data_IF_701006077276
#
_entry.id   IF_701006077276
#
_cell.length_a   1.000
_cell.length_b   1.000
_cell.length_c   1.000
_cell.angle_alpha   90.00
_cell.angle_beta   90.00
_cell.angle_gamma   90.00
#
_symmetry.space_group_name_H-M   'P 1'
#
loop_
_entity.id
_entity.type
_entity.pdbx_description
1 polymer ?
#
# COMPACT_ATOMS: atom_id res chain seq x y z
N UNK A 1 -21.29 32.29 38.95
CA UNK A 1 -19.78 31.75 39.55
C UNK A 1 -20.08 30.72 38.64
N UNK A 2 -19.26 30.50 37.53
CA UNK A 2 -18.57 29.62 36.52
C UNK A 2 -17.44 28.77 37.11
N UNK A 3 -17.53 27.84 37.64
CA UNK A 3 -16.32 27.10 38.24
C UNK A 3 -15.20 26.95 37.73
N UNK A 4 -13.96 27.32 38.17
CA UNK A 4 -13.31 27.24 37.95
C UNK A 4 -12.47 25.46 37.52
N UNK A 5 -12.76 25.18 36.63
CA UNK A 5 -12.78 24.44 35.60
C UNK A 5 -10.58 24.14 35.82
N UNK A 6 -10.29 23.52 36.45
CA UNK A 6 -8.99 23.10 36.92
C UNK A 6 -8.52 22.76 35.39
N UNK A 7 -7.43 23.60 35.01
CA UNK A 7 -6.44 22.95 33.76
C UNK A 7 -6.24 21.75 33.55
N UNK A 8 -6.43 21.08 32.76
CA UNK A 8 -5.95 19.47 32.40
C UNK A 8 -4.23 19.44 33.23
N UNK A 9 -3.69 18.57 34.38
CA UNK A 9 -2.23 18.35 34.14
C UNK A 9 -1.44 18.24 32.75
N UNK A 10 -1.00 18.96 32.83
CA UNK A 10 0.38 18.59 31.97
C UNK A 10 0.70 17.19 32.23
N UNK A 11 1.14 16.79 30.30
CA UNK A 11 1.41 15.22 30.31
C UNK A 11 3.34 15.45 30.78
N UNK A 12 3.48 14.41 31.25
CA UNK A 12 5.18 14.66 31.50
C UNK A 12 6.06 14.81 30.60
N UNK A 13 7.40 15.12 31.23
CA UNK A 13 8.32 16.44 30.46
C UNK A 13 8.81 15.19 29.59
N UNK A 14 8.95 13.80 29.41
CA UNK A 14 9.32 13.42 28.40
C UNK A 14 8.16 13.14 27.36
N UNK A 15 6.93 12.95 27.35
CA UNK A 15 5.92 13.11 26.67
C UNK A 15 5.68 14.93 25.85
N UNK A 16 6.50 15.54 26.41
CA UNK A 16 5.97 16.87 25.80
C UNK A 16 7.21 17.09 24.77
N UNK A 17 8.42 16.92 25.37
CA UNK A 17 9.74 16.77 24.47
C UNK A 17 9.41 15.83 23.35
N UNK A 18 9.25 14.79 23.17
CA UNK A 18 8.72 13.81 22.29
C UNK A 18 7.43 14.67 21.07
N UNK A 19 6.54 15.36 21.86
CA UNK A 19 5.29 15.99 20.99
C UNK A 19 6.42 17.24 20.41
N UNK A 20 7.13 17.92 21.18
CA UNK A 20 7.84 18.76 20.39
C UNK A 20 8.98 18.21 19.26
N UNK A 21 9.58 17.30 19.05
CA UNK A 21 10.24 16.41 18.49
C UNK A 21 9.32 16.12 17.52
N UNK A 22 8.16 15.48 17.15
CA UNK A 22 7.49 15.17 16.25
C UNK A 22 6.77 16.33 15.36
N UNK A 23 6.33 17.83 16.02
CA UNK A 23 6.37 18.48 15.65
C UNK A 23 7.42 19.30 14.88
N UNK A 24 8.30 19.78 15.02
CA UNK A 24 9.65 19.77 14.45
C UNK A 24 9.49 19.03 13.20
N UNK A 25 9.74 17.53 13.23
CA UNK A 25 9.90 16.28 12.25
C UNK A 25 8.23 16.85 10.93
N UNK A 26 7.16 17.13 11.87
CA UNK A 26 6.17 17.35 10.48
C UNK A 26 5.96 18.32 9.81
N UNK A 27 6.96 19.79 10.29
CA UNK A 27 7.01 21.00 9.72
C UNK A 27 8.56 21.11 9.05
N UNK A 28 9.17 20.01 8.77
CA UNK A 28 10.23 20.16 8.50
C UNK A 28 10.08 20.09 6.90
N UNK A 29 10.78 20.98 5.99
CA UNK A 29 10.62 21.74 4.58
C UNK A 29 11.75 20.55 4.31
N UNK A 30 11.48 20.04 3.40
CA UNK A 30 12.15 18.85 2.38
C UNK A 30 12.90 19.77 1.73
N UNK A 31 14.40 19.15 1.04
CA UNK A 31 14.84 20.87 0.09
C UNK A 31 14.84 21.92 0.51
N UNK A 32 14.56 22.31 2.06
CA UNK A 32 15.35 23.69 2.19
C UNK A 32 16.66 23.70 3.35
N UNK A 33 17.37 24.22 3.28
CA UNK A 33 18.49 24.05 4.10
C UNK A 33 18.06 25.41 5.63
N UNK A 34 16.68 24.68 5.74
CA UNK A 34 15.71 25.79 6.98
C UNK A 34 15.04 24.78 7.94
N UNK A 35 14.89 25.01 8.83
CA UNK A 35 13.67 24.07 9.24
C UNK A 35 12.93 24.98 10.21
N UNK A 36 11.56 24.94 10.04
CA UNK A 36 10.20 25.76 10.63
C UNK A 36 9.55 24.98 11.56
N UNK A 37 9.03 25.76 12.16
CA UNK A 37 7.92 25.65 13.47
C UNK A 37 6.85 26.06 12.80
N UNK A 38 5.54 25.43 13.11
CA UNK A 38 4.58 25.73 12.28
C UNK A 38 3.36 25.80 13.42
N UNK A 39 3.44 26.55 14.33
CA UNK A 39 1.98 26.17 15.77
C UNK A 39 0.98 25.45 15.23
N UNK A 40 0.03 26.42 14.41
CA UNK A 40 -1.24 25.80 14.02
C UNK A 40 -1.29 24.59 13.38
N UNK A 41 -0.04 24.25 12.28
CA UNK A 41 -0.49 23.14 11.60
C UNK A 41 -0.14 21.98 12.84
N UNK A 42 0.62 22.04 13.94
CA UNK A 42 1.16 21.10 14.81
C UNK A 42 0.02 20.47 15.76
N UNK A 43 -1.18 21.55 15.58
CA UNK A 43 -2.49 21.02 16.51
C UNK A 43 -3.37 19.85 15.59
N UNK A 44 -2.88 19.61 14.03
CA UNK A 44 -3.97 18.83 13.67
C UNK A 44 -3.17 17.15 13.59
N UNK A 45 -4.58 16.44 13.75
CA UNK A 45 -4.13 15.12 14.43
C UNK A 45 -3.95 14.16 13.71
N UNK A 46 -3.09 13.00 13.83
CA UNK A 46 -3.10 12.00 12.57
C UNK A 46 -4.36 11.18 11.74
N UNK A 47 -4.57 10.96 10.98
CA UNK A 47 -5.28 9.64 10.40
C UNK A 47 -4.17 8.93 8.70
N UNK A 48 -4.62 7.57 9.25
CA UNK A 48 -4.16 6.64 7.64
C UNK A 48 -4.83 7.45 6.38
N UNK A 49 -6.19 7.49 6.89
CA UNK A 49 -7.47 8.13 5.79
C UNK A 49 -7.53 9.48 6.31
N UNK A 50 -6.47 10.77 6.01
CA UNK A 50 -6.87 11.73 6.08
C UNK A 50 -7.71 12.49 5.02
N UNK A 51 -8.60 13.49 5.77
CA UNK A 51 -9.33 14.14 5.01
C UNK A 51 -8.75 15.71 5.18
N UNK A 52 -7.39 16.05 4.88
CA UNK A 52 -6.66 17.53 4.84
C UNK A 52 -5.56 16.93 4.22
N UNK A 53 -4.97 17.95 3.48
CA UNK A 53 -3.45 17.58 3.12
C UNK A 53 -2.57 19.17 3.28
N UNK A 54 -1.67 18.61 3.57
CA UNK A 54 -0.30 19.47 4.18
C UNK A 54 0.10 20.16 2.97
N UNK A 55 0.47 21.05 2.43
CA UNK A 55 1.33 21.28 1.61
C UNK A 55 2.49 22.76 1.41
N UNK A 56 3.40 22.52 1.28
CA UNK A 56 4.52 23.62 1.64
C UNK A 56 4.81 24.41 0.10
N UNK A 57 5.00 26.43 0.30
CA UNK A 57 4.74 26.03 -0.91
C UNK A 57 5.88 27.36 -0.11
N UNK A 58 7.51 27.74 -0.76
CA UNK A 58 8.41 28.12 -0.05
C UNK A 58 8.49 28.10 1.06
N UNK A 59 8.22 28.98 2.34
CA UNK A 59 8.07 29.07 3.69
C UNK A 59 6.32 28.69 4.36
N UNK A 60 5.57 29.34 3.55
CA UNK A 60 3.98 28.90 4.01
C UNK A 60 3.85 27.49 3.79
N UNK A 61 3.14 26.88 4.85
CA UNK A 61 2.54 25.51 4.92
C UNK A 61 1.32 26.44 4.82
N UNK A 62 0.41 25.66 3.61
CA UNK A 62 -1.51 24.91 3.67
C UNK A 62 -1.72 23.40 3.64
N UNK A 63 -2.89 24.23 4.85
CA UNK A 63 -3.76 22.55 5.06
C UNK A 63 -5.16 22.80 3.90
N UNK A 64 -5.23 22.17 3.58
CA UNK A 64 -6.69 22.18 2.43
C UNK A 64 -7.28 20.58 2.76
N UNK A 65 -8.57 21.10 2.80
CA UNK A 65 -9.35 20.46 2.78
C UNK A 65 -9.26 19.16 1.40
N UNK A 66 -8.86 17.55 2.22
CA UNK A 66 -9.16 16.99 0.82
C UNK A 66 -10.60 16.50 -0.01
N UNK A 67 -11.91 17.19 0.81
CA UNK A 67 -12.86 16.51 0.61
C UNK A 67 -13.85 17.72 1.42
N UNK A 68 -15.43 17.82 1.29
CA UNK A 68 -16.35 18.55 1.90
C UNK A 68 -16.16 18.15 3.48
N UNK A 69 -15.84 18.91 4.42
CA UNK A 69 -15.79 18.47 5.79
C UNK A 69 -16.92 18.72 6.30
N UNK A 70 -17.82 18.13 6.88
CA UNK A 70 -19.07 18.81 8.16
C UNK A 70 -19.03 19.43 9.39
N UNK A 71 -19.72 20.16 9.60
CA UNK A 71 -20.12 20.82 11.00
C UNK A 71 -19.29 20.09 12.13
N UNK A 72 -18.12 20.68 12.72
CA UNK A 72 -17.55 20.06 14.00
C UNK A 72 -16.31 18.88 13.55
N UNK A 73 -16.79 18.35 12.40
CA UNK A 73 -15.52 17.33 11.95
C UNK A 73 -14.37 17.39 11.88
N UNK A 74 -13.50 16.87 12.71
CA UNK A 74 -11.89 16.90 12.72
C UNK A 74 -11.47 16.90 11.66
N UNK A 75 -10.59 17.94 11.86
CA UNK A 75 -9.47 17.74 10.65
C UNK A 75 -8.10 17.19 10.99
N UNK A 76 -7.94 16.22 10.22
CA UNK A 76 -6.68 15.01 10.42
C UNK A 76 -5.87 15.46 8.84
N UNK A 77 -4.77 14.99 9.59
CA UNK A 77 -3.56 14.70 8.05
C UNK A 77 -2.56 13.74 8.34
N UNK A 78 -1.71 13.16 7.25
CA UNK A 78 -0.87 12.29 7.24
C UNK A 78 0.31 13.00 7.78
N UNK A 79 0.80 12.19 8.92
CA UNK A 79 2.43 12.40 9.49
C UNK A 79 3.33 11.94 9.22
N UNK A 80 3.21 10.48 8.34
CA UNK A 80 4.21 9.56 8.00
C UNK A 80 3.54 8.88 6.57
N UNK A 81 3.84 8.69 5.60
CA UNK A 81 3.44 7.81 4.14
C UNK A 81 2.38 6.64 5.07
N UNK A 82 1.67 6.87 4.25
CA UNK A 82 0.06 6.20 4.42
C UNK A 82 0.11 4.80 3.44
N UNK A 83 0.94 5.04 2.59
CA UNK A 83 1.00 3.78 1.51
C UNK A 83 1.59 2.84 2.26
N UNK A 84 1.99 3.11 3.12
CA UNK A 84 2.56 1.57 3.63
C UNK A 84 1.72 0.88 4.21
N UNK A 85 1.93 -0.86 4.28
CA UNK A 85 0.88 -1.58 5.13
C UNK A 85 0.81 -1.22 6.86
N UNK A 86 -0.69 -1.77 7.16
CA UNK A 86 -0.83 -1.67 8.16
C UNK A 86 0.49 -2.16 9.96
N UNK A 87 0.77 -2.93 9.37
CA UNK A 87 2.14 -3.24 10.44
C UNK A 87 3.33 -2.06 10.44
N UNK A 88 3.77 -1.66 9.66
CA UNK A 88 4.85 -0.99 8.94
C UNK A 88 3.96 1.06 9.41
N UNK A 89 2.87 0.90 9.44
CA UNK A 89 1.97 2.07 9.97
C UNK A 89 1.84 2.31 12.07
N UNK A 90 1.58 0.95 11.67
CA UNK A 90 2.00 0.58 13.51
C UNK A 90 2.79 1.32 14.23
N UNK A 91 3.86 0.26 13.38
CA UNK A 91 5.65 0.63 14.06
C UNK A 91 6.04 2.17 13.87
N UNK A 92 5.56 3.08 12.98
CA UNK A 92 5.39 4.19 12.68
C UNK A 92 5.11 4.98 13.90
N UNK A 93 3.83 5.10 13.99
CA UNK A 93 2.73 5.61 14.58
C UNK A 93 3.25 5.69 16.17
N UNK A 94 3.77 3.99 16.64
CA UNK A 94 4.04 4.11 18.12
C UNK A 94 5.17 4.88 18.21
N UNK A 95 6.32 5.03 17.34
CA UNK A 95 7.71 5.85 17.01
C UNK A 95 7.61 7.32 17.44
N UNK A 96 6.32 7.51 16.84
CA UNK A 96 5.72 9.21 17.11
C UNK A 96 4.67 8.88 18.62
N UNK A 97 4.62 8.20 19.17
CA UNK A 97 3.90 8.00 20.70
C UNK A 97 2.34 7.73 20.78
N UNK A 98 1.87 7.21 19.78
CA UNK A 98 0.66 7.21 19.59
C UNK A 98 0.11 5.82 18.77
N UNK A 99 -1.10 5.53 19.07
CA UNK A 99 -1.85 4.04 18.23
C UNK A 99 -2.73 4.82 17.39
N UNK A 100 -2.61 4.67 16.13
CA UNK A 100 -3.23 4.69 15.25
C UNK A 100 -4.94 4.03 15.22
N UNK A 101 -6.27 4.82 15.38
CA UNK A 101 -7.29 3.90 15.75
C UNK A 101 -8.65 4.67 14.41
N UNK A 102 -7.37 5.08 13.46
CA UNK A 102 -8.67 6.00 12.56
C UNK A 102 -9.51 4.58 11.39
N UNK A 103 -10.45 5.06 10.95
CA UNK A 103 -11.37 4.23 10.34
C UNK A 103 -10.64 3.03 9.45
N UNK A 104 -9.37 3.40 8.36
CA UNK A 104 -8.64 2.35 8.02
C UNK A 104 -8.08 1.46 8.31
N UNK A 105 -7.82 2.00 10.16
CA UNK A 105 -7.00 1.20 10.80
C UNK A 105 -7.76 0.18 11.66
N UNK A 106 -8.87 0.36 11.37
CA UNK A 106 -10.15 -0.15 12.41
C UNK A 106 -10.07 -1.32 10.91
N UNK A 107 -10.76 -1.51 10.24
CA UNK A 107 -10.59 -2.13 8.97
C UNK A 107 -9.95 -3.23 8.66
N UNK A 108 -8.35 -2.41 8.62
CA UNK A 108 -7.62 -3.59 8.69
C UNK A 108 -7.03 -4.23 9.82
N UNK A 109 -7.54 -3.69 10.90
CA UNK A 109 -7.67 -4.83 12.05
C UNK A 109 -8.54 -6.07 12.63
N UNK A 110 -9.31 -6.48 11.36
CA UNK A 110 -9.96 -7.11 12.05
C UNK A 110 -9.58 -8.64 10.83
N UNK A 111 -9.48 -9.49 11.83
CA UNK A 111 -8.19 -10.70 11.41
C UNK A 111 -7.10 -10.86 11.26
N UNK A 112 -6.93 -9.56 11.75
CA UNK A 112 -5.56 -9.45 11.60
C UNK A 112 -4.59 -10.58 12.81
N UNK A 113 -5.02 -11.37 13.42
CA UNK A 113 -4.11 -12.29 13.83
C UNK A 113 -4.15 -13.72 13.00
N UNK A 114 -5.00 -13.59 11.78
CA UNK A 114 -5.00 -14.38 10.98
C UNK A 114 -4.72 -14.15 9.96
N UNK A 115 -4.00 -12.72 9.27
CA UNK A 115 -2.99 -12.47 8.23
C UNK A 115 -1.99 -12.79 8.10
N UNK A 116 -1.42 -13.01 9.30
CA UNK A 116 -0.08 -13.61 9.49
C UNK A 116 0.24 -15.32 9.02
N UNK A 117 -0.89 -16.33 9.51
CA UNK A 117 -0.57 -17.59 8.51
C UNK A 117 -1.11 -17.90 7.29
N UNK A 118 -2.32 -16.85 7.20
CA UNK A 118 -2.76 -17.02 5.40
C UNK A 118 -1.66 -16.58 4.55
N UNK A 119 -0.66 -15.78 4.83
CA UNK A 119 0.29 -15.00 4.35
C UNK A 119 1.53 -16.20 4.09
N UNK A 120 1.61 -16.53 5.09
CA UNK A 120 2.50 -17.65 5.26
C UNK A 120 2.53 -18.94 4.71
N UNK A 121 0.94 -19.39 4.48
CA UNK A 121 0.48 -20.18 3.46
C UNK A 121 0.62 -19.79 2.53
N UNK A 122 0.05 -18.45 1.77
CA UNK A 122 0.03 -18.10 0.47
C UNK A 122 1.23 -18.12 0.17
N UNK A 123 2.34 -17.87 0.71
CA UNK A 123 3.87 -17.77 0.10
C UNK A 123 4.50 -18.88 0.16
N UNK A 124 4.14 -20.32 1.08
CA UNK A 124 4.77 -21.34 0.63
C UNK A 124 3.63 -22.40 -0.37
N UNK A 125 2.56 -21.89 -0.90
CA UNK A 125 1.51 -22.31 -1.99
C UNK A 125 2.41 -22.08 -3.22
N UNK A 126 2.37 -20.56 -3.39
CA UNK A 126 2.97 -19.54 -4.45
C UNK A 126 4.28 -20.20 -4.55
N UNK A 127 4.96 -20.33 -3.61
CA UNK A 127 6.29 -20.95 -3.88
C UNK A 127 6.10 -22.19 -4.70
N UNK A 128 5.62 -23.31 -3.77
CA UNK A 128 5.69 -24.76 -4.22
C UNK A 128 5.70 -24.30 -5.74
N UNK A 129 4.25 -24.21 -6.25
CA UNK A 129 3.78 -24.05 -7.47
C UNK A 129 4.52 -23.41 -8.38
N UNK A 130 5.68 -22.58 -8.09
CA UNK A 130 6.47 -22.09 -8.71
C UNK A 130 7.81 -22.98 -9.15
N UNK A 131 8.01 -23.74 -8.05
CA UNK A 131 9.64 -24.66 -7.48
C UNK A 131 9.21 -26.18 -8.73
N UNK A 132 8.05 -26.16 -8.45
CA UNK A 132 7.16 -27.80 -9.32
C UNK A 132 6.65 -27.32 -10.90
N UNK A 133 6.70 -26.29 -11.49
CA UNK A 133 6.45 -25.81 -12.66
C UNK A 133 8.06 -25.30 -13.50
N UNK A 134 9.02 -24.99 -12.40
CA UNK A 134 10.52 -24.73 -12.83
C UNK A 134 10.71 -26.38 -13.06
N UNK A 135 10.93 -27.24 -12.13
CA UNK A 135 11.00 -28.60 -12.02
C UNK A 135 10.24 -29.10 -13.33
N UNK A 136 9.30 -28.85 -13.94
CA UNK A 136 8.71 -29.31 -15.28
C UNK A 136 9.34 -28.65 -16.37
N UNK A 137 9.27 -27.88 -16.70
CA UNK A 137 10.33 -26.69 -17.42
C UNK A 137 11.72 -27.29 -17.68
N UNK A 138 12.59 -27.53 -16.71
CA UNK A 138 13.59 -27.83 -16.33
C UNK A 138 13.47 -29.79 -17.14
N UNK A 139 12.64 -30.56 -16.98
CA UNK A 139 12.36 -31.68 -17.71
C UNK A 139 12.04 -32.07 -18.70
N UNK A 140 11.07 -30.67 -19.50
CA UNK A 140 10.85 -30.75 -20.69
C UNK A 140 11.74 -30.17 -21.69
N UNK A 141 12.34 -29.25 -21.30
CA UNK A 141 13.74 -28.71 -22.02
C UNK A 141 15.17 -29.87 -21.95
N UNK A 142 14.91 -30.76 -21.02
CA UNK A 142 15.64 -31.91 -21.20
C UNK A 142 15.16 -32.91 -22.99
N UNK A 143 13.93 -32.75 -23.12
CA UNK A 143 13.35 -33.86 -23.87
C UNK A 143 13.24 -32.66 -25.46
N UNK A 144 13.70 -31.83 -25.49
CA UNK A 144 13.43 -30.70 -26.63
C UNK A 144 12.12 -30.26 -26.81
N UNK A 145 11.65 -29.54 -25.72
CA UNK A 145 10.51 -29.35 -25.50
C UNK A 145 10.54 -27.61 -25.45
N UNK A 146 9.32 -26.75 -26.22
CA UNK A 146 9.65 -25.63 -26.14
C UNK A 146 9.13 -24.70 -25.00
N UNK A 147 9.43 -22.99 -25.38
CA UNK A 147 9.80 -22.14 -24.32
C UNK A 147 7.94 -21.51 -23.55
N UNK A 148 7.36 -22.53 -23.89
CA UNK A 148 6.13 -22.57 -22.84
C UNK A 148 6.01 -23.04 -21.43
N UNK A 149 6.88 -23.72 -20.95
CA UNK A 149 6.70 -24.10 -19.50
C UNK A 149 7.23 -22.84 -18.41
N UNK A 150 7.67 -21.99 -18.51
CA UNK A 150 7.53 -20.93 -17.65
C UNK A 150 6.68 -20.00 -17.13
N UNK A 151 5.56 -20.11 -18.56
CA UNK A 151 4.50 -19.55 -18.48
C UNK A 151 3.48 -20.51 -17.96
N UNK A 152 3.68 -21.67 -17.76
CA UNK A 152 2.72 -22.49 -17.04
C UNK A 152 3.33 -22.38 -15.67
N UNK A 153 4.06 -21.85 -15.03
CA UNK A 153 5.04 -22.04 -13.59
C UNK A 153 4.00 -21.14 -12.99
N UNK A 154 4.19 -19.36 -13.73
CA UNK A 154 3.87 -18.86 -13.02
C UNK A 154 1.60 -18.32 -13.06
N UNK A 155 1.08 -19.55 -13.89
CA UNK A 155 0.00 -19.64 -14.17
C UNK A 155 -0.47 -20.53 -12.64
N UNK A 156 0.52 -21.69 -12.55
CA UNK A 156 0.11 -22.49 -11.81
C UNK A 156 -0.06 -22.03 -10.10
N UNK A 157 0.82 -21.13 -10.15
CA UNK A 157 1.02 -20.04 -8.82
C UNK A 157 0.11 -19.13 -8.70
N UNK A 158 -0.91 -18.56 -10.02
CA UNK A 158 -1.94 -17.78 -9.47
C UNK A 158 -2.84 -18.94 -9.23
N UNK A 159 -3.18 -19.89 -10.06
CA UNK A 159 -4.38 -21.14 -9.74
C UNK A 159 -4.75 -21.46 -8.44
N UNK A 160 -3.54 -21.30 -7.96
CA UNK A 160 -3.41 -21.96 -6.46
C UNK A 160 -4.44 -21.04 -5.63
N UNK A 161 -4.95 -20.06 -6.20
CA UNK A 161 -5.63 -19.11 -5.69
C UNK A 161 -7.19 -19.21 -4.48
N UNK A 162 -7.47 -20.68 -5.71
CA UNK A 162 -8.92 -20.24 -5.53
C UNK A 162 -9.89 -20.72 -4.11
N UNK A 163 -8.79 -20.98 -3.23
CA UNK A 163 -9.61 -22.01 -2.43
C UNK A 163 -9.06 -21.28 -0.75
N UNK A 164 -8.66 -20.40 -0.94
CA UNK A 164 -8.17 -19.55 0.20
C UNK A 164 -9.51 -18.78 1.16
N UNK A 165 -9.52 -18.66 2.71
CA UNK A 165 -10.54 -18.34 3.60
C UNK A 165 -9.85 -16.62 3.10
N UNK A 166 -11.11 -15.50 2.59
CA UNK A 166 -10.63 -14.74 2.21
C UNK A 166 -11.94 -14.26 2.96
N UNK A 167 -12.05 -13.91 4.18
CA UNK A 167 -13.19 -13.78 5.72
C UNK A 167 -13.00 -12.12 6.04
N UNK A 168 -11.92 -11.71 5.66
CA UNK A 168 -11.38 -10.15 6.26
C UNK A 168 -10.24 -9.28 5.52
N UNK A 169 -10.52 -8.21 5.34
CA UNK A 169 -9.76 -7.42 4.07
C UNK A 169 -8.16 -7.23 4.90
N UNK A 170 -7.74 -7.75 6.22
CA UNK A 170 -6.32 -7.80 6.60
C UNK A 170 -5.96 -9.31 6.15
N UNK A 171 -6.72 -10.17 6.23
CA UNK A 171 -6.34 -11.56 5.29
C UNK A 171 -6.08 -11.54 3.55
N UNK A 172 -7.09 -10.84 3.33
CA UNK A 172 -6.88 -10.33 1.70
C UNK A 172 -5.63 -9.62 1.58
N UNK A 173 -5.10 -8.71 2.03
CA UNK A 173 -3.88 -7.97 2.16
C UNK A 173 -3.20 -8.34 2.12
N UNK A 174 -2.80 -9.24 3.32
CA UNK A 174 -1.72 -9.89 3.32
C UNK A 174 -1.28 -11.23 2.36
N UNK A 175 -2.56 -12.11 1.83
CA UNK A 175 -2.50 -13.01 1.17
C UNK A 175 -1.63 -12.42 -0.10
N UNK A 176 -2.64 -11.26 -1.01
CA UNK A 176 -2.03 -10.40 -2.38
C UNK A 176 -1.00 -10.25 -1.81
N UNK A 177 -0.19 -9.63 -0.56
CA UNK A 177 0.98 -9.34 -0.79
C UNK A 177 2.27 -10.16 -1.04
N UNK A 178 1.93 -11.67 -0.29
CA UNK A 178 2.79 -12.96 -0.46
C UNK A 178 2.64 -13.32 -1.43
N UNK A 179 1.54 -13.23 -2.36
CA UNK A 179 1.49 -14.02 -3.56
C UNK A 179 2.27 -12.64 -4.60
N UNK A 180 1.94 -11.60 -4.69
CA UNK A 180 2.97 -10.55 -5.42
C UNK A 180 4.51 -10.60 -4.70
N UNK A 181 4.72 -10.74 -3.95
CA UNK A 181 6.35 -10.88 -3.57
C UNK A 181 6.69 -11.81 -4.14
N UNK A 182 6.37 -13.35 -4.01
CA UNK A 182 6.77 -14.41 -5.03
C UNK A 182 6.82 -14.44 -6.62
N UNK A 183 5.99 -13.36 -6.78
CA UNK A 183 6.05 -13.08 -8.61
C UNK A 183 7.09 -11.83 -8.54
N UNK A 184 7.27 -11.12 -7.69
CA UNK A 184 8.41 -10.21 -7.89
C UNK A 184 9.32 -10.34 -8.59
N UNK A 185 10.04 -11.68 -7.56
CA UNK A 185 11.37 -11.99 -7.96
C UNK A 185 11.38 -12.34 -9.44
N UNK A 186 10.15 -12.70 -10.00
CA UNK A 186 10.91 -13.35 -10.88
C UNK A 186 10.87 -12.31 -12.28
N UNK A 187 9.86 -11.50 -12.21
CA UNK A 187 9.43 -10.56 -12.99
C UNK A 187 10.41 -9.24 -13.01
N UNK A 188 11.20 -8.82 -11.59
CA UNK A 188 12.37 -8.10 -11.50
C UNK A 188 13.67 -8.63 -12.10
N UNK A 189 13.40 -10.22 -12.24
CA UNK A 189 14.67 -10.44 -13.34
C UNK A 189 14.65 -10.48 -14.97
N UNK A 190 13.06 -10.41 -15.07
CA UNK A 190 13.09 -10.49 -16.57
C UNK A 190 13.03 -9.14 -16.98
N UNK A 191 12.46 -7.96 -15.88
CA UNK A 191 12.80 -6.98 -16.55
C UNK A 191 13.93 -6.40 -16.61
N UNK A 192 15.29 -6.94 -15.06
CA UNK A 192 16.52 -6.45 -15.54
C UNK A 192 17.03 -6.97 -16.95
N UNK A 193 16.81 -8.16 -17.28
CA UNK A 193 17.30 -8.60 -18.40
C UNK A 193 16.59 -8.20 -19.50
N UNK A 194 15.17 -7.50 -19.82
CA UNK A 194 14.65 -6.82 -20.85
C UNK A 194 15.01 -5.19 -20.88
N UNK A 195 15.84 -4.73 -19.68
CA UNK A 195 16.43 -3.47 -20.06
C UNK A 195 17.83 -3.85 -20.41
N UNK A 196 19.04 -4.79 -20.01
CA UNK A 196 20.07 -5.11 -20.22
C UNK A 196 19.88 -5.57 -21.69
N UNK A 197 19.38 -5.77 -22.01
CA UNK A 197 18.84 -6.18 -23.42
C UNK A 197 18.61 -5.25 -25.14
N UNK A 198 18.22 -3.92 -23.76
CA UNK A 198 17.56 -2.86 -24.35
C UNK A 198 16.33 -3.18 -25.68
N UNK A 199 15.42 -4.15 -24.86
CA UNK A 199 14.37 -4.31 -25.48
C UNK A 199 14.37 -5.83 -25.76
N UNK A 200 15.52 -6.58 -26.42
CA UNK A 200 15.72 -7.24 -27.52
C UNK A 200 15.36 -8.74 -26.85
N UNK A 201 15.09 -8.78 -25.57
CA UNK A 201 15.02 -9.83 -25.13
C UNK A 201 13.05 -9.73 -25.09
N UNK A 202 12.20 -11.21 -24.61
CA UNK A 202 11.12 -11.16 -24.09
C UNK A 202 10.87 -9.87 -23.35
N UNK A 203 9.31 -9.16 -23.09
CA UNK A 203 8.74 -8.66 -22.36
C UNK A 203 8.40 -9.07 -21.25
N UNK A 204 8.58 -8.73 -19.74
CA UNK A 204 7.93 -9.75 -18.68
C UNK A 204 6.57 -9.71 -19.00
N UNK A 205 5.46 -10.46 -18.49
CA UNK A 205 4.22 -10.93 -18.82
C UNK A 205 3.77 -10.07 -17.87
N UNK A 206 2.87 -9.37 -17.95
CA UNK A 206 2.13 -9.00 -16.48
C UNK A 206 1.15 -9.47 -16.40
N UNK A 207 0.55 -10.66 -17.21
CA UNK A 207 -1.02 -11.07 -17.12
C UNK A 207 -1.39 -11.53 -15.49
N UNK A 208 -0.19 -12.43 -15.20
CA UNK A 208 -0.48 -12.81 -13.81
C UNK A 208 -0.31 -12.23 -12.83
N UNK A 209 0.23 -10.82 -12.66
CA UNK A 209 -0.35 -9.66 -11.77
C UNK A 209 -1.33 -9.17 -11.89
N UNK A 210 -1.57 -8.73 -13.15
CA UNK A 210 -2.98 -8.52 -13.55
C UNK A 210 -4.30 -9.30 -13.24
N UNK A 211 -3.93 -10.82 -13.45
CA UNK A 211 -4.74 -11.75 -12.73
C UNK A 211 -4.94 -11.41 -10.77
N UNK A 212 -3.93 -10.91 -10.22
CA UNK A 212 -3.70 -10.99 -8.86
C UNK A 212 -4.79 -9.96 -8.75
N UNK A 213 -4.60 -8.78 -9.42
CA UNK A 213 -5.30 -7.51 -9.10
C UNK A 213 -6.49 -7.92 -9.56
N UNK A 214 -7.18 -8.45 -10.37
CA UNK A 214 -8.88 -8.97 -10.70
C UNK A 214 -9.26 -9.71 -9.15
N UNK A 215 -8.51 -11.15 -9.29
CA UNK A 215 -8.19 -11.45 -7.86
C UNK A 215 -8.91 -11.02 -6.56
N UNK A 216 -8.14 -9.87 -6.37
CA UNK A 216 -7.81 -8.80 -5.16
C UNK A 216 -9.59 -8.20 -5.60
N UNK A 217 -9.64 -7.57 -6.31
CA UNK A 217 -10.94 -6.68 -6.78
C UNK A 217 -12.17 -7.55 -6.77
N UNK A 218 -12.36 -8.94 -6.84
CA UNK A 218 -13.55 -9.98 -6.71
C UNK A 218 -13.60 -9.79 -5.35
N UNK A 219 -12.86 -10.23 -4.35
CA UNK A 219 -12.79 -10.30 -3.14
C UNK A 219 -13.37 -9.40 -2.24
N UNK A 220 -12.77 -8.29 -2.61
CA UNK A 220 -13.06 -7.17 -1.89
C UNK A 220 -14.69 -6.91 -2.46
N UNK A 221 -15.38 -6.96 -3.36
CA UNK A 221 -16.55 -7.05 -4.09
C UNK A 221 -17.39 -8.04 -3.25
N UNK A 222 -16.96 -9.35 -2.33
CA UNK A 222 -17.43 -10.43 -2.16
C UNK A 222 -17.42 -10.03 -0.87
N UNK A 223 -16.69 -9.00 -0.23
CA UNK A 223 -16.34 -8.64 1.43
C UNK A 223 -17.76 -7.56 1.29
N UNK A 224 -18.53 -7.26 0.47
CA UNK A 224 -19.14 -5.97 0.50
C UNK A 224 -19.04 -4.42 1.03
N UNK A 225 -17.34 -4.37 0.57
CA UNK A 225 -16.76 -3.03 0.69
C UNK A 225 -17.44 -2.11 -0.24
N UNK A 226 -17.68 -0.70 0.75
CA UNK A 226 -17.52 0.56 0.20
C UNK A 226 -16.48 0.76 -0.60
N UNK A 227 -16.49 1.62 -1.77
CA UNK A 227 -15.55 2.32 -2.63
C UNK A 227 -14.45 2.93 -1.38
N UNK A 228 -14.73 3.72 -0.79
CA UNK A 228 -13.72 4.28 0.06
C UNK A 228 -13.07 2.99 0.65
N UNK A 229 -13.60 2.01 1.55
CA UNK A 229 -13.24 1.07 1.94
C UNK A 229 -12.24 0.43 0.36
N UNK A 230 -12.32 0.17 -0.28
CA UNK A 230 -11.98 -0.75 -1.27
C UNK A 230 -10.48 0.47 -1.23
N UNK A 231 -10.79 1.54 -1.75
CA UNK A 231 -9.54 2.26 -1.88
C UNK A 231 -8.28 2.27 -0.65
N UNK A 232 -9.14 2.15 0.74
CA UNK A 232 -8.25 1.76 1.75
C UNK A 232 -7.17 0.41 2.01
N UNK A 233 -8.13 -0.17 1.20
CA UNK A 233 -7.37 -1.88 1.12
C UNK A 233 -6.06 -2.03 0.00
N UNK A 234 -6.36 -0.92 -1.08
CA UNK A 234 -5.82 -0.89 -2.45
C UNK A 234 -4.55 -0.22 -1.97
N UNK A 235 -4.95 1.27 -0.92
CA UNK A 235 -3.71 1.68 -0.78
C UNK A 235 -2.44 0.92 -0.05
N UNK A 236 -2.72 0.13 0.73
CA UNK A 236 -2.06 -1.05 1.46
C UNK A 236 -1.54 -2.02 0.70
N UNK A 237 -2.05 -2.05 -0.71
CA UNK A 237 -1.12 -2.57 -1.91
C UNK A 237 -0.69 -2.27 -2.66
N UNK A 238 -0.64 -1.04 -2.60
CA UNK A 238 -0.64 0.16 -3.89
C UNK A 238 0.81 -0.37 -4.41
N UNK A 239 1.96 -0.62 -4.11
CA UNK A 239 2.89 -1.00 -4.95
C UNK A 239 2.30 -2.41 -5.68
N UNK A 240 1.84 -3.07 -5.33
CA UNK A 240 1.21 -4.32 -6.35
C UNK A 240 0.94 -3.63 -7.72
N UNK A 241 0.07 -2.68 -7.56
CA UNK A 241 -0.62 -1.71 -8.61
C UNK A 241 0.25 -0.99 -9.89
N UNK A 242 0.99 -0.48 -8.59
CA UNK A 242 2.57 -0.17 -9.31
C UNK A 242 3.28 -0.48 -10.03
N UNK A 243 3.91 -1.87 -9.70
CA UNK A 243 4.33 -2.97 -10.69
C UNK A 243 3.42 -3.69 -11.32
N UNK A 244 2.21 -3.48 -11.37
CA UNK A 244 1.13 -4.05 -13.04
C UNK A 244 2.03 -3.20 -13.87
N UNK A 245 1.61 -1.73 -13.40
CA UNK A 245 1.89 -0.45 -14.71
C UNK A 245 3.34 -0.32 -15.33
N UNK A 246 4.18 -0.94 -14.88
CA UNK A 246 5.70 -0.68 -14.46
C UNK A 246 5.69 -1.73 -16.25
N UNK A 247 5.07 -3.19 -15.74
CA UNK A 247 5.05 -4.35 -16.58
C UNK A 247 4.21 -4.40 -17.46
N UNK A 248 3.10 -3.43 -17.73
CA UNK A 248 2.42 -3.28 -18.78
C UNK A 248 2.96 -2.38 -19.61
N UNK A 249 3.54 -1.21 -19.43
CA UNK A 249 4.10 -0.62 -20.04
C UNK A 249 5.71 -1.04 -21.04
N UNK A 250 6.15 -2.00 -20.14
CA UNK A 250 7.27 -2.63 -20.81
C UNK A 250 7.03 -3.62 -21.76
N UNK A 251 5.28 -4.12 -21.64
CA UNK A 251 4.73 -4.88 -22.43
C UNK A 251 4.13 -4.16 -23.72
N UNK A 252 4.00 -3.13 -23.91
CA UNK A 252 3.53 -2.23 -24.81
C UNK A 252 2.22 -1.47 -24.80
N UNK A 253 1.41 -2.45 -23.44
CA UNK A 253 0.07 -2.53 -23.16
C UNK A 253 -0.37 -1.09 -22.57
N UNK A 254 -0.48 -0.42 -23.30
CA UNK A 254 -0.48 1.25 -23.59
C UNK A 254 -1.42 1.11 -22.55
N UNK A 255 -3.18 0.62 -23.14
CA UNK A 255 -4.39 1.23 -22.98
C UNK A 255 -4.52 0.66 -21.55
N UNK A 256 -4.31 -1.03 -21.48
CA UNK A 256 -4.84 -1.16 -20.04
C UNK A 256 -3.37 -0.92 -18.92
N UNK A 257 -2.01 -0.11 -19.30
CA UNK A 257 -1.67 0.42 -18.19
C UNK A 257 -2.31 2.03 -17.60
N UNK A 258 -3.09 2.43 -18.89
CA UNK A 258 -4.10 3.50 -18.73
C UNK A 258 -5.13 3.82 -17.54
N UNK A 259 -5.55 2.41 -18.05
CA UNK A 259 -6.85 1.70 -16.46
C UNK A 259 -6.21 1.70 -15.27
N UNK A 260 -4.89 1.08 -15.19
CA UNK A 260 -4.21 1.10 -14.04
C UNK A 260 -3.89 2.24 -13.44
N UNK A 261 -3.62 3.06 -14.12
CA UNK A 261 -2.95 4.47 -13.65
C UNK A 261 -4.17 5.23 -13.26
N UNK A 262 -4.79 5.25 -14.03
CA UNK A 262 -6.57 5.84 -13.59
C UNK A 262 -6.79 5.04 -12.23
N UNK A 263 -6.21 3.79 -11.71
CA UNK A 263 -7.32 2.89 -10.50
C UNK A 263 -6.12 3.37 -9.56
N UNK A 264 -4.86 3.48 -9.97
CA UNK A 264 -3.64 4.15 -9.01
C UNK A 264 -4.23 5.48 -8.54
N UNK A 265 -4.49 6.44 -9.78
CA UNK A 265 -4.63 7.81 -9.22
C UNK A 265 -5.71 8.22 -8.50
N UNK A 266 -7.14 7.95 -8.57
CA UNK A 266 -8.52 7.50 -7.88
C UNK A 266 -8.06 7.21 -6.23
N UNK A 267 -7.42 5.75 -6.09
CA UNK A 267 -6.86 5.37 -5.27
C UNK A 267 -6.07 6.45 -4.18
N UNK A 268 -5.41 6.98 -4.82
CA UNK A 268 -4.72 8.16 -4.30
C UNK A 268 -5.12 9.21 -3.57
N UNK A 269 -6.03 9.34 -4.85
CA UNK A 269 -6.72 10.92 -4.38
C UNK A 269 -7.87 10.85 -2.64
N UNK A 270 -8.05 9.77 -3.11
CA UNK A 270 -9.53 8.86 -2.05
C UNK A 270 -8.57 8.90 -0.68
N UNK A 271 -7.13 8.65 -0.35
CA UNK A 271 -6.47 8.08 0.70
C UNK A 271 -5.09 8.73 0.99
N UNK A 272 -4.84 9.17 0.08
CA UNK A 272 -3.46 10.23 -0.03
C UNK A 272 -3.43 11.26 -0.77
N UNK A 273 -4.67 12.30 -0.47
CA UNK A 273 -4.54 13.68 -1.31
C UNK A 273 -3.43 14.36 -1.61
N UNK A 274 -1.96 14.05 -0.79
CA UNK A 274 -1.25 14.92 -1.64
C UNK A 274 0.28 13.86 -2.05
N UNK A 275 -0.43 13.28 -2.46
CA UNK A 275 0.87 12.35 -3.28
C UNK A 275 1.33 12.75 -4.59
N UNK A 276 0.45 13.61 -5.32
CA UNK A 276 0.85 14.35 -6.39
C UNK A 276 1.80 15.29 -6.44
N UNK A 277 2.44 15.90 -5.01
CA UNK A 277 3.74 16.58 -4.63
C UNK A 277 5.01 16.46 -5.08
#
# INVERSE_FOLDING_TARGET
SKGDEALPELPPQEVLARRAANVVKTSAIRNANSVGIYPLPSFFNHSCAPNACKVMIGHTMFIRAARDLGANEEVFVKYFDVTMPKPERASVSKRWGFDCACPRCGLEAVGEDKALEAAEKASKAAKAARDAAVAEFNANKKKGGDKDGEKAAAKAAADSLSAEDTSSVAVLIAQLRAKAKVLHGDISREMAEYKRTKGKSAAPDPNHLVELTVWFESKMDALGLSETQKSWARTSVIQVYSNVQLCLNAAGQLEARAEMLTKVAATLRDTDPCSYD
#
